data_IF_073145771585
#
_entry.id   IF_073145771585
#
_cell.length_a   1.000
_cell.length_b   1.000
_cell.length_c   1.000
_cell.angle_alpha   90.00
_cell.angle_beta   90.00
_cell.angle_gamma   90.00
#
_symmetry.space_group_name_H-M   'P 1'
#
loop_
_entity.id
_entity.type
_entity.pdbx_description
1 polymer ?
#
# COMPACT_ATOMS: atom_id res chain seq x y z
N UNK A 1 60.39 48.08 5.15
CA UNK A 1 59.32 48.67 5.23
C UNK A 1 58.28 48.10 4.65
N UNK A 2 57.33 46.72 4.46
CA UNK A 2 56.66 45.81 3.81
C UNK A 2 56.10 44.80 4.91
N UNK A 3 55.98 45.04 6.48
CA UNK A 3 55.78 43.88 7.45
C UNK A 3 54.34 44.70 7.92
N UNK A 4 53.75 45.86 7.91
CA UNK A 4 52.72 46.53 8.27
C UNK A 4 51.16 45.96 7.40
N UNK A 5 51.45 45.56 6.38
CA UNK A 5 49.94 46.32 5.29
C UNK A 5 49.97 44.30 5.47
N UNK A 6 50.58 43.54 5.61
CA UNK A 6 49.77 42.05 5.46
C UNK A 6 49.01 41.54 6.36
N UNK A 7 49.84 41.99 7.81
CA UNK A 7 48.72 42.05 9.32
C UNK A 7 47.15 42.59 9.55
N UNK A 8 46.91 43.49 8.60
CA UNK A 8 45.32 43.97 8.57
C UNK A 8 44.71 43.15 7.82
N UNK A 9 45.32 42.57 6.17
CA UNK A 9 44.70 42.45 5.28
C UNK A 9 44.08 40.21 5.75
N UNK A 10 44.77 39.93 6.86
CA UNK A 10 44.25 38.60 7.35
C UNK A 10 42.97 38.30 8.41
N UNK A 11 42.90 39.53 8.92
CA UNK A 11 41.70 39.39 10.05
C UNK A 11 40.31 40.36 9.14
N UNK A 12 40.87 40.87 8.17
CA UNK A 12 39.42 41.32 7.14
C UNK A 12 38.97 40.17 6.31
N UNK A 13 39.57 39.58 6.20
CA UNK A 13 39.57 37.85 5.08
C UNK A 13 39.07 36.69 5.91
N UNK A 14 39.26 37.10 6.90
CA UNK A 14 38.70 36.14 7.93
C UNK A 14 37.57 36.06 8.61
N UNK A 15 36.75 37.69 8.34
CA UNK A 15 35.47 38.29 8.70
C UNK A 15 35.02 37.87 7.65
N UNK A 16 34.87 38.22 6.29
CA UNK A 16 34.20 37.90 5.08
C UNK A 16 34.24 36.23 5.00
N UNK A 17 34.97 35.64 5.14
CA UNK A 17 34.76 33.95 5.18
C UNK A 17 34.08 33.24 6.37
N UNK A 18 33.95 34.23 7.19
CA UNK A 18 33.07 33.92 8.50
C UNK A 18 31.59 34.59 8.31
N UNK A 19 31.66 35.62 7.61
CA UNK A 19 30.00 36.04 7.72
C UNK A 19 29.37 35.00 6.19
N UNK A 20 30.33 35.03 5.53
CA UNK A 20 29.71 33.84 4.23
C UNK A 20 29.14 32.70 4.26
N UNK A 21 30.08 31.65 5.71
CA UNK A 21 29.46 30.49 6.18
C UNK A 21 28.77 30.74 7.38
N UNK A 22 28.20 32.00 7.37
CA UNK A 22 27.02 31.93 8.52
C UNK A 22 25.84 32.50 7.54
N UNK A 23 26.13 33.05 6.47
CA UNK A 23 25.40 33.16 5.45
C UNK A 23 24.52 32.02 5.11
N UNK A 24 25.49 30.97 4.57
CA UNK A 24 25.47 29.58 3.86
C UNK A 24 24.37 29.10 5.14
N UNK A 25 25.16 28.60 6.35
CA UNK A 25 24.49 27.76 7.52
C UNK A 25 23.13 28.57 7.67
N UNK A 26 22.91 29.59 7.76
CA UNK A 26 21.42 30.52 8.13
C UNK A 26 20.25 30.29 6.34
N UNK A 27 21.03 30.03 5.34
CA UNK A 27 20.34 29.45 4.14
C UNK A 27 20.36 27.91 4.07
N UNK A 28 20.71 27.01 4.73
CA UNK A 28 20.77 25.81 4.49
C UNK A 28 19.63 25.64 5.42
N UNK A 29 19.92 25.75 6.59
CA UNK A 29 18.71 25.53 7.99
C UNK A 29 17.67 26.32 7.22
N UNK A 30 16.96 27.44 6.57
CA UNK A 30 15.92 27.60 5.99
C UNK A 30 15.21 26.40 5.09
N UNK A 31 16.16 25.85 4.52
CA UNK A 31 16.07 24.53 3.28
C UNK A 31 15.80 23.84 4.30
N UNK A 32 16.11 23.12 5.33
CA UNK A 32 15.86 22.05 6.05
C UNK A 32 14.71 22.35 6.28
N UNK A 33 14.11 23.43 7.55
CA UNK A 33 13.05 23.70 7.76
C UNK A 33 11.21 23.41 6.92
N UNK A 34 11.93 24.25 5.58
CA UNK A 34 11.07 24.00 4.40
C UNK A 34 10.98 22.84 3.52
N UNK A 35 12.19 21.85 3.91
CA UNK A 35 12.24 20.37 3.45
C UNK A 35 11.66 19.38 4.38
N UNK A 36 11.94 19.76 5.47
CA UNK A 36 10.94 18.92 6.45
C UNK A 36 9.44 19.51 6.63
N UNK A 37 8.89 20.34 6.34
CA UNK A 37 7.67 20.89 6.66
C UNK A 37 6.91 20.09 5.23
N UNK A 38 7.59 19.83 3.88
CA UNK A 38 7.16 19.26 2.73
C UNK A 38 7.17 17.55 2.76
N UNK A 39 8.14 17.21 4.04
CA UNK A 39 8.13 15.69 3.82
C UNK A 39 7.02 15.40 5.00
N UNK A 40 6.39 15.92 5.67
CA UNK A 40 5.34 16.15 6.63
C UNK A 40 4.41 16.42 5.80
N UNK A 41 4.05 17.13 4.97
CA UNK A 41 2.87 17.40 4.50
C UNK A 41 2.18 15.89 3.61
N UNK A 42 3.14 15.55 3.13
CA UNK A 42 3.50 14.28 2.01
C UNK A 42 3.24 13.19 2.71
N UNK A 43 3.59 13.16 3.89
CA UNK A 43 3.29 11.94 4.86
C UNK A 43 1.56 11.91 5.01
N UNK A 44 1.43 12.90 5.48
CA UNK A 44 -0.05 13.21 5.86
C UNK A 44 -0.94 12.77 3.99
N UNK A 45 -0.73 13.53 3.10
CA UNK A 45 -0.85 12.80 2.21
C UNK A 45 -1.07 11.25 1.74
N UNK A 46 0.07 10.91 1.75
CA UNK A 46 0.00 9.21 1.73
C UNK A 46 -0.65 8.23 2.50
N UNK A 47 -0.91 8.96 3.82
CA UNK A 47 -2.21 8.22 4.98
C UNK A 47 -3.00 8.27 4.50
N UNK A 48 -3.34 9.70 4.19
CA UNK A 48 -5.06 9.88 3.38
C UNK A 48 -5.22 9.05 2.36
N UNK A 49 -4.11 8.52 1.02
CA UNK A 49 -4.26 7.76 -0.06
C UNK A 49 -4.16 6.37 0.65
N UNK A 50 -3.65 5.89 1.50
CA UNK A 50 -4.17 4.93 1.69
C UNK A 50 -5.34 4.48 2.57
N UNK A 51 -5.55 5.18 3.57
CA UNK A 51 -6.89 4.91 4.09
C UNK A 51 -8.13 4.93 2.50
N UNK A 52 -7.70 5.77 2.03
CA UNK A 52 -9.20 5.96 0.56
C UNK A 52 -8.48 4.63 -0.43
N UNK A 53 -8.05 4.18 -0.49
CA UNK A 53 -7.24 2.90 -0.72
C UNK A 53 -8.20 1.56 -0.39
N UNK A 54 -7.77 1.65 1.13
CA UNK A 54 -8.24 0.68 1.72
C UNK A 54 -9.60 1.01 1.64
N UNK A 55 -10.52 1.74 2.03
CA UNK A 55 -11.96 1.75 1.85
C UNK A 55 -12.46 1.45 0.12
N UNK A 56 -11.84 1.65 -0.71
CA UNK A 56 -12.08 1.56 -1.89
C UNK A 56 -11.82 -0.14 -2.12
N UNK A 57 -10.76 -0.78 -1.69
CA UNK A 57 -10.62 -2.17 -1.94
C UNK A 57 -11.20 -2.98 -0.54
N UNK A 58 -12.50 -2.57 0.12
CA UNK A 58 -13.07 -3.39 1.03
C UNK A 58 -14.53 -3.13 0.49
N UNK A 59 -14.79 -2.00 -0.28
CA UNK A 59 -15.99 -1.81 -1.00
C UNK A 59 -15.75 -2.62 -2.27
N UNK A 60 -14.79 -2.93 -3.04
CA UNK A 60 -14.86 -3.86 -3.75
C UNK A 60 -15.16 -5.41 -3.68
N UNK A 61 -14.47 -5.31 -2.69
CA UNK A 61 -14.16 -7.05 -2.09
C UNK A 61 -15.97 -7.12 -1.26
N UNK A 62 -17.11 -6.45 -1.02
CA UNK A 62 -18.01 -6.42 -0.18
C UNK A 62 -19.02 -7.88 -0.74
N UNK A 63 -19.04 -7.68 -2.22
CA UNK A 63 -19.77 -8.73 -2.63
C UNK A 63 -18.80 -9.74 -3.12
N UNK A 64 -17.57 -10.26 -2.25
CA UNK A 64 -17.18 -11.13 -2.80
C UNK A 64 -16.57 -12.06 -1.04
N UNK A 65 -16.67 -13.41 -1.37
CA UNK A 65 -16.99 -14.15 -0.69
C UNK A 65 -15.49 -15.61 -0.92
N UNK A 66 -14.48 -15.16 0.43
CA UNK A 66 -13.38 -16.38 0.22
C UNK A 66 -13.64 -17.95 1.17
N UNK A 67 -13.96 -19.01 0.70
CA UNK A 67 -14.34 -20.04 0.79
C UNK A 67 -13.27 -21.14 0.99
N UNK A 68 -12.69 -21.61 2.26
CA UNK A 68 -11.54 -22.46 2.29
C UNK A 68 -12.11 -24.19 2.14
N UNK A 69 -10.66 -24.71 2.48
CA UNK A 69 -10.70 -26.27 3.04
C UNK A 69 -11.89 -27.45 1.92
N UNK A 70 -12.19 -26.68 0.31
CA UNK A 70 -12.97 -27.20 -0.69
C UNK A 70 -12.24 -27.85 -1.39
N UNK A 71 -11.98 -29.42 -1.24
CA UNK A 71 -11.10 -30.06 -2.02
C UNK A 71 -11.56 -29.90 -3.40
N UNK A 72 -9.76 -30.02 -4.11
CA UNK A 72 -9.84 -29.90 -5.35
C UNK A 72 -10.23 -30.91 -6.28
N UNK A 73 -10.95 -30.64 -7.62
CA UNK A 73 -11.06 -31.61 -8.05
C UNK A 73 -11.38 -31.49 -9.76
N UNK A 74 -10.21 -32.23 -10.35
CA UNK A 74 -10.35 -31.77 -11.94
C UNK A 74 -11.71 -31.48 -12.50
N UNK A 75 -11.48 -30.33 -13.54
CA UNK A 75 -12.65 -29.77 -13.79
C UNK A 75 -13.84 -29.74 -13.76
N UNK A 76 -13.26 -29.11 -11.77
CA UNK A 76 -14.58 -28.89 -11.07
C UNK A 76 -15.69 -27.83 -11.74
N UNK A 77 -16.58 -27.43 -11.43
CA UNK A 77 -17.99 -26.17 -11.63
C UNK A 77 -17.53 -25.60 -10.05
N UNK A 78 -16.89 -24.31 -10.02
CA UNK A 78 -16.66 -23.92 -8.86
C UNK A 78 -18.08 -22.85 -8.22
N UNK A 79 -18.97 -22.18 -9.31
CA UNK A 79 -19.95 -22.11 -9.07
C UNK A 79 -21.33 -23.51 -8.44
N UNK A 80 -21.25 -24.52 -9.27
CA UNK A 80 -21.91 -25.10 -8.23
C UNK A 80 -21.45 -25.66 -7.10
N UNK A 81 -20.22 -26.13 -7.00
CA UNK A 81 -19.42 -26.16 -5.77
C UNK A 81 -20.28 -25.00 -4.63
N UNK A 82 -20.39 -23.74 -4.83
CA UNK A 82 -20.51 -22.68 -3.68
C UNK A 82 -21.76 -22.90 -3.81
N UNK A 83 -23.09 -23.11 -4.78
CA UNK A 83 -24.35 -23.10 -4.95
C UNK A 83 -24.50 -24.34 -4.29
N UNK A 84 -23.64 -25.27 -3.53
CA UNK A 84 -24.23 -26.45 -3.08
C UNK A 84 -23.74 -26.02 -1.86
N UNK A 85 -22.54 -25.52 -1.40
CA UNK A 85 -22.37 -24.99 0.27
C UNK A 85 -23.19 -23.97 0.34
N UNK A 86 -24.22 -23.10 -0.10
CA UNK A 86 -25.42 -22.27 0.27
C UNK A 86 -26.54 -23.43 0.31
N UNK A 87 -26.82 -24.30 -0.18
CA UNK A 87 -27.78 -25.24 0.16
C UNK A 87 -27.74 -26.19 1.15
N UNK A 88 -26.29 -26.50 1.84
CA UNK A 88 -25.92 -26.92 2.58
C UNK A 88 -26.45 -26.23 3.93
N UNK A 89 -25.61 -24.95 3.41
CA UNK A 89 -26.08 -23.86 4.65
C UNK A 89 -27.71 -23.51 5.45
N UNK A 90 -28.42 -24.17 4.12
CA UNK A 90 -29.97 -23.53 4.23
C UNK A 90 -30.05 -22.07 3.70
N UNK A 91 -29.35 -21.50 2.42
CA UNK A 91 -29.15 -20.51 1.90
C UNK A 91 -30.40 -21.01 0.92
N UNK A 92 -31.02 -19.93 0.15
CA UNK A 92 -31.62 -20.12 -1.01
C UNK A 92 -30.56 -19.34 -2.21
N UNK A 93 -30.20 -19.84 -2.72
CA UNK A 93 -29.15 -19.59 -3.87
C UNK A 93 -29.14 -20.34 -5.07
N UNK A 94 -29.31 -19.70 -6.16
CA UNK A 94 -28.69 -20.22 -7.33
C UNK A 94 -27.31 -19.99 -8.30
N UNK A 95 -27.02 -20.77 -9.35
CA UNK A 95 -25.52 -20.24 -9.68
C UNK A 95 -25.93 -19.32 -10.41
N UNK A 96 -27.25 -18.67 -11.01
CA UNK A 96 -27.44 -17.32 -11.25
C UNK A 96 -27.11 -16.22 -10.78
N UNK A 97 -27.12 -16.39 -9.18
CA UNK A 97 -26.69 -15.19 -8.06
C UNK A 97 -25.24 -14.84 -8.23
N UNK A 98 -24.39 -15.74 -8.77
CA UNK A 98 -23.21 -15.70 -8.97
C UNK A 98 -22.62 -14.75 -10.12
N UNK A 99 -21.67 -13.83 -9.94
CA UNK A 99 -21.23 -13.61 -10.80
C UNK A 99 -20.14 -13.90 -11.57
N UNK A 100 -18.98 -14.16 -10.98
CA UNK A 100 -17.96 -15.42 -11.22
C UNK A 100 -17.11 -15.76 -9.66
N UNK A 101 -16.54 -16.95 -9.91
CA UNK A 101 -15.99 -18.01 -9.13
C UNK A 101 -14.89 -18.43 -9.37
N UNK A 102 -14.18 -18.88 -8.69
CA UNK A 102 -12.83 -19.40 -9.03
C UNK A 102 -11.80 -19.36 -7.97
N UNK A 103 -10.73 -20.37 -8.51
CA UNK A 103 -9.91 -20.68 -7.31
C UNK A 103 -8.43 -19.89 -7.17
N UNK A 104 -8.14 -19.81 -6.43
CA UNK A 104 -7.20 -18.25 -6.05
C UNK A 104 -6.37 -18.69 -5.73
N UNK A 105 -4.61 -18.16 -6.80
CA UNK A 105 -3.47 -18.57 -5.81
C UNK A 105 -2.90 -19.69 -6.89
N UNK A 106 -1.74 -19.81 -6.33
CA UNK A 106 -0.61 -20.64 -7.70
C UNK A 106 -1.14 -22.24 -7.46
N UNK A 107 -1.16 -23.35 -8.70
CA UNK A 107 -1.59 -24.39 -8.51
C UNK A 107 -0.20 -24.76 -7.13
N UNK A 108 -0.11 -25.55 -6.29
CA UNK A 108 1.06 -25.79 -5.42
C UNK A 108 1.30 -27.15 -6.39
N UNK A 109 3.00 -27.25 -6.56
CA UNK A 109 3.21 -28.67 -6.56
C UNK A 109 3.71 -29.22 -5.14
N UNK A 110 2.84 -29.98 -4.75
CA UNK A 110 3.61 -31.57 -4.85
C UNK A 110 4.52 -31.85 -3.35
N UNK A 111 4.63 -30.62 -2.89
CA UNK A 111 5.32 -31.05 -1.22
C UNK A 111 4.16 -31.12 -0.04
N UNK A 112 3.45 -32.31 0.42
CA UNK A 112 3.43 -32.63 1.34
C UNK A 112 2.61 -31.96 3.27
N UNK A 113 1.75 -30.77 2.19
CA UNK A 113 0.75 -30.81 3.06
C UNK A 113 -0.29 -29.76 1.93
N UNK A 114 -1.18 -30.46 1.26
CA UNK A 114 -2.07 -30.03 -0.20
C UNK A 114 -3.14 -29.25 0.62
N UNK A 115 -2.91 -28.34 1.36
CA UNK A 115 -4.36 -26.93 1.58
C UNK A 115 -4.85 -26.76 0.67
N UNK A 116 -6.52 -26.93 0.07
CA UNK A 116 -6.49 -26.80 -0.83
C UNK A 116 -7.08 -25.51 -1.15
N UNK A 117 -6.84 -24.94 -2.59
CA UNK A 117 -6.77 -23.57 -3.00
C UNK A 117 -8.45 -22.99 -2.69
N UNK A 118 -7.77 -21.53 -1.80
CA UNK A 118 -9.56 -21.14 -1.51
C UNK A 118 -10.14 -20.63 -3.59
N UNK A 119 -11.90 -20.52 -2.94
CA UNK A 119 -12.85 -20.29 -3.70
C UNK A 119 -13.14 -18.90 -3.82
N UNK A 120 -12.87 -17.86 -4.51
CA UNK A 120 -13.59 -16.87 -4.02
C UNK A 120 -14.54 -16.44 -5.34
N UNK A 121 -15.63 -16.43 -4.73
CA UNK A 121 -16.90 -16.05 -5.32
C UNK A 121 -17.60 -14.94 -5.01
N UNK A 122 -17.93 -13.99 -6.40
CA UNK A 122 -18.65 -12.99 -6.00
C UNK A 122 -19.94 -12.98 -7.10
N UNK A 123 -20.93 -12.42 -5.84
CA UNK A 123 -22.17 -11.94 -6.09
C UNK A 123 -23.11 -11.07 -6.99
N UNK A 124 -23.55 -11.39 -7.31
CA UNK A 124 -24.43 -10.23 -8.26
C UNK A 124 -24.62 -9.22 -7.83
N UNK A 125 -25.01 -9.06 -6.78
CA UNK A 125 -25.25 -7.90 -5.46
C UNK A 125 -25.39 -8.52 -4.28
N UNK A 126 -25.57 -7.38 -3.09
CA UNK A 126 -26.30 -7.24 -1.93
C UNK A 126 -27.50 -6.61 -1.50
N UNK A 127 -28.00 -7.32 -0.59
CA UNK A 127 -29.19 -5.88 -0.37
C UNK A 127 -28.78 -5.44 1.15
N UNK A 128 -28.61 -4.22 1.09
CA UNK A 128 -28.72 -3.24 2.57
C UNK A 128 -30.09 -3.21 2.97
#
# INVERSE_FOLDING_TARGET
MKLFCTNWQIPQMRQEIRDSVQLTIKTLNKKIDYLESEIKDRDLIIDDILDKLDESEQYSRREAVRINGITEINSESTDQIVAGIGAYMGIDMSVNDINRSHRVGNPKDYDNVTKPRPIIARFKGYSV
#
